data_IF_335936981310
#
_entry.id   IF_335936981310
#
_cell.length_a   1.000
_cell.length_b   1.000
_cell.length_c   1.000
_cell.angle_alpha   90.00
_cell.angle_beta   90.00
_cell.angle_gamma   90.00
#
_symmetry.space_group_name_H-M   'P 1'
#
loop_
_entity.id
_entity.type
_entity.pdbx_description
1 polymer ?
#
# COMPACT_ATOMS: atom_id res chain seq x y z
N UNK A 1 -19.32 -25.38 -4.16
CA UNK A 1 -20.07 -23.93 -4.85
C UNK A 1 -19.52 -22.67 -3.75
N UNK A 2 -18.31 -22.87 -3.37
CA UNK A 2 -17.36 -22.19 -1.82
C UNK A 2 -16.36 -20.98 -2.98
N UNK A 3 -15.96 -21.44 -3.60
CA UNK A 3 -14.54 -20.76 -4.22
C UNK A 3 -14.79 -20.23 -4.57
N UNK A 4 -15.71 -18.88 -5.14
CA UNK A 4 -15.77 -17.73 -6.03
C UNK A 4 -16.18 -16.79 -5.05
N UNK A 5 -17.02 -16.75 -3.82
CA UNK A 5 -17.26 -15.56 -3.01
C UNK A 5 -16.27 -14.65 -2.94
N UNK A 6 -14.96 -15.67 -2.33
CA UNK A 6 -14.00 -15.19 -1.92
C UNK A 6 -12.70 -14.12 -2.32
N UNK A 7 -13.33 -14.75 -3.66
CA UNK A 7 -12.43 -13.97 -5.19
C UNK A 7 -13.10 -12.33 -5.00
N UNK A 8 -14.69 -12.39 -5.14
CA UNK A 8 -15.00 -11.34 -5.30
C UNK A 8 -14.75 -10.16 -4.35
N UNK A 9 -15.04 -10.67 -3.15
CA UNK A 9 -14.74 -9.83 -2.28
C UNK A 9 -13.58 -9.34 -1.97
N UNK A 10 -12.36 -9.09 -2.59
CA UNK A 10 -11.19 -8.52 -2.46
C UNK A 10 -11.35 -7.65 -3.47
N UNK A 11 -11.94 -7.89 -4.66
CA UNK A 11 -11.74 -6.91 -5.72
C UNK A 11 -12.76 -5.23 -5.44
N UNK A 12 -13.83 -5.67 -4.38
CA UNK A 12 -14.30 -4.50 -4.39
C UNK A 12 -14.73 -3.58 -2.83
N UNK A 13 -13.39 -3.94 -2.21
CA UNK A 13 -13.60 -3.77 -0.67
C UNK A 13 -12.54 -1.84 -0.81
N UNK A 14 -11.78 -2.22 -1.47
CA UNK A 14 -11.14 -1.00 -1.53
C UNK A 14 -12.00 0.52 -2.02
N UNK A 15 -12.66 0.39 -2.65
CA UNK A 15 -13.29 1.57 -2.98
C UNK A 15 -14.95 2.29 -2.28
N UNK A 16 -15.29 1.19 -1.29
CA UNK A 16 -16.23 1.88 -0.65
C UNK A 16 -16.35 1.86 1.17
N UNK A 17 -14.90 1.28 1.63
CA UNK A 17 -14.95 1.62 2.84
C UNK A 17 -14.06 2.96 3.45
N UNK A 18 -15.03 3.19 4.28
CA UNK A 18 -14.43 4.11 4.92
C UNK A 18 -12.78 3.66 6.04
N UNK A 19 -11.82 4.29 5.45
CA UNK A 19 -10.45 4.02 5.95
C UNK A 19 -10.66 4.29 7.49
N UNK A 20 -10.86 3.80 8.22
CA UNK A 20 -10.49 3.44 9.81
C UNK A 20 -8.87 3.99 10.08
N UNK A 21 -8.53 5.20 10.59
CA UNK A 21 -7.63 5.01 11.24
C UNK A 21 -7.59 4.47 12.20
N UNK A 22 -6.10 3.48 12.63
CA UNK A 22 -5.71 3.04 14.05
C UNK A 22 -4.55 3.66 14.26
N UNK A 23 -4.80 3.87 15.63
CA UNK A 23 -3.60 5.01 16.48
C UNK A 23 -2.89 3.44 16.63
N UNK A 24 -1.26 3.40 16.27
CA UNK A 24 -0.39 2.63 16.80
C UNK A 24 0.78 3.35 17.67
N UNK A 25 1.14 2.80 18.26
CA UNK A 25 2.49 3.01 19.67
C UNK A 25 3.82 3.54 18.65
N UNK A 26 3.95 4.80 19.16
CA UNK A 26 5.26 5.44 18.38
C UNK A 26 6.32 4.91 18.38
N UNK A 27 6.72 4.21 19.57
CA UNK A 27 7.86 3.43 20.04
C UNK A 27 8.17 2.04 19.34
N UNK A 28 6.95 1.74 18.74
CA UNK A 28 7.80 1.02 17.51
C UNK A 28 7.89 1.67 16.15
N UNK A 29 8.21 2.64 16.59
CA UNK A 29 9.09 3.71 15.13
C UNK A 29 10.70 3.15 14.97
N UNK A 30 11.33 2.86 13.95
CA UNK A 30 12.93 2.69 14.02
C UNK A 30 12.99 4.27 13.89
N UNK A 31 14.49 5.11 14.21
CA UNK A 31 15.20 6.14 13.35
C UNK A 31 14.62 6.55 12.05
N UNK A 32 13.99 7.53 12.01
CA UNK A 32 13.63 8.12 10.69
C UNK A 32 14.58 9.47 10.32
N UNK A 33 14.87 9.86 9.32
CA UNK A 33 15.36 10.88 8.64
C UNK A 33 15.09 11.71 7.51
N UNK A 34 14.88 12.82 8.07
CA UNK A 34 13.65 13.63 7.20
C UNK A 34 14.89 14.40 5.92
N UNK A 35 14.98 14.36 4.77
CA UNK A 35 15.26 14.76 3.74
C UNK A 35 14.56 16.16 3.05
N UNK A 36 14.60 17.11 2.63
CA UNK A 36 14.12 17.93 1.51
C UNK A 36 15.05 18.19 0.24
N UNK A 37 14.31 18.43 -0.79
CA UNK A 37 14.61 18.30 -2.25
C UNK A 37 13.57 19.40 -2.70
N UNK A 38 14.12 20.09 -3.43
CA UNK A 38 13.16 21.27 -4.06
C UNK A 38 12.94 21.03 -5.52
N UNK A 39 13.32 19.15 -6.12
CA UNK A 39 12.50 18.46 -7.27
C UNK A 39 11.31 18.08 -6.92
N UNK A 40 10.65 19.04 -7.50
CA UNK A 40 9.01 18.43 -7.14
C UNK A 40 8.22 17.65 -8.77
N UNK A 41 8.34 16.22 -8.61
CA UNK A 41 7.84 15.73 -9.60
C UNK A 41 6.08 16.17 -9.46
N UNK A 42 5.51 16.32 -10.19
CA UNK A 42 3.92 16.45 -9.98
C UNK A 42 3.52 15.40 -10.08
N UNK A 43 3.16 14.87 -8.56
CA UNK A 43 2.30 13.35 -8.58
C UNK A 43 0.91 13.35 -9.07
N UNK A 44 0.08 14.51 -9.26
CA UNK A 44 -1.07 14.88 -9.83
C UNK A 44 -1.33 13.86 -11.77
N UNK A 45 0.15 14.03 -12.01
CA UNK A 45 0.05 13.71 -13.52
C UNK A 45 0.25 12.21 -13.43
N UNK A 46 1.57 12.04 -12.83
CA UNK A 46 1.71 10.94 -12.56
C UNK A 46 0.77 9.53 -12.12
N UNK A 47 -0.33 10.11 -11.26
CA UNK A 47 -1.11 9.06 -10.69
C UNK A 47 -2.35 9.15 -10.96
N UNK A 48 -3.39 10.12 -12.26
CA UNK A 48 -4.28 11.00 -12.53
C UNK A 48 -4.93 9.87 -13.16
N UNK A 49 -4.10 8.33 -13.83
CA UNK A 49 -4.96 7.54 -14.84
C UNK A 49 -4.86 6.03 -14.09
N UNK A 50 -4.42 6.01 -12.70
CA UNK A 50 -4.66 4.65 -12.03
C UNK A 50 -6.10 4.40 -12.22
N UNK A 51 -7.03 4.90 -11.11
CA UNK A 51 -8.09 4.62 -11.05
C UNK A 51 -8.97 4.58 -12.36
N UNK A 52 -8.44 5.20 -13.19
CA UNK A 52 -9.27 4.84 -14.80
C UNK A 52 -8.95 3.42 -15.52
N UNK A 53 -7.76 3.03 -15.11
CA UNK A 53 -6.93 1.79 -15.68
C UNK A 53 -7.74 0.90 -14.70
N UNK A 54 -7.50 0.89 -13.26
CA UNK A 54 -8.35 -0.46 -12.37
C UNK A 54 -9.89 -0.57 -12.61
N UNK A 55 -10.53 0.45 -13.14
CA UNK A 55 -12.23 0.63 -13.38
C UNK A 55 -11.97 -0.19 -14.96
N UNK A 56 -11.03 0.06 -15.59
CA UNK A 56 -10.79 -0.59 -16.89
C UNK A 56 -10.65 -1.84 -17.19
N UNK A 57 -10.06 -2.48 -15.80
CA UNK A 57 -10.05 -4.19 -15.97
C UNK A 57 -8.05 -4.56 -15.86
N UNK A 58 -7.36 -2.71 -15.84
CA UNK A 58 -6.05 -3.94 -16.26
C UNK A 58 -5.61 -4.56 -15.43
N UNK A 59 -5.19 -5.57 -15.48
CA UNK A 59 -4.38 -6.45 -14.94
C UNK A 59 -3.03 -5.78 -13.97
N UNK A 60 -2.40 -5.05 -14.33
CA UNK A 60 -0.98 -4.84 -14.10
C UNK A 60 -1.33 -4.24 -12.92
N UNK A 61 -2.11 -3.08 -13.56
CA UNK A 61 -2.60 -2.17 -12.21
C UNK A 61 -3.21 -3.19 -11.06
N UNK A 62 -4.13 -3.68 -11.29
CA UNK A 62 -4.89 -4.61 -10.10
C UNK A 62 -3.79 -5.07 -9.55
N UNK A 63 -3.09 -6.06 -9.95
CA UNK A 63 -2.09 -6.87 -9.29
C UNK A 63 -1.01 -5.47 -8.88
N UNK A 64 -0.95 -4.94 -8.76
CA UNK A 64 0.00 -3.94 -8.47
C UNK A 64 -0.73 -3.37 -7.09
N UNK A 65 -1.69 -2.73 -7.67
CA UNK A 65 -2.28 -2.32 -5.99
C UNK A 65 -2.58 -3.30 -5.10
N UNK A 66 -2.74 -4.48 -5.28
CA UNK A 66 -3.06 -5.60 -4.56
C UNK A 66 -1.43 -5.65 -3.56
N UNK A 67 -0.45 -5.67 -4.71
CA UNK A 67 0.53 -6.10 -3.74
C UNK A 67 0.95 -4.78 -2.67
N UNK A 68 0.77 -3.34 -3.10
CA UNK A 68 0.81 -2.39 -2.32
C UNK A 68 -0.02 -2.70 -1.21
N UNK A 69 -0.93 -3.19 -1.46
CA UNK A 69 -1.89 -3.09 -0.20
C UNK A 69 -1.29 -4.76 0.80
N UNK A 70 -0.90 -5.62 0.26
CA UNK A 70 -0.03 -6.70 1.28
C UNK A 70 0.99 -5.86 2.02
N UNK A 71 1.76 -4.72 1.15
CA UNK A 71 2.74 -4.27 1.94
C UNK A 71 2.81 -3.57 3.17
N UNK A 72 1.54 -2.89 3.00
CA UNK A 72 0.72 -2.13 3.98
C UNK A 72 0.48 -3.53 5.67
N UNK A 73 0.13 -4.16 4.87
CA UNK A 73 -0.21 -5.36 6.24
C UNK A 73 0.72 -5.68 6.69
N UNK A 74 1.88 -6.46 5.94
CA UNK A 74 3.22 -7.11 6.42
C UNK A 74 4.27 -5.84 7.05
N UNK A 75 3.98 -4.66 6.82
CA UNK A 75 4.56 -3.58 6.91
C UNK A 75 4.47 -3.28 8.29
N UNK A 76 2.76 -3.20 9.12
CA UNK A 76 2.85 -3.14 10.33
C UNK A 76 2.87 -4.07 11.38
N UNK A 77 3.35 -5.72 10.35
CA UNK A 77 3.59 -6.85 11.37
C UNK A 77 5.07 -6.60 11.25
N UNK A 78 5.82 -6.18 10.21
CA UNK A 78 6.94 -6.12 10.66
C UNK A 78 7.50 -5.19 12.08
N UNK A 79 6.56 -3.54 11.89
CA UNK A 79 6.67 -2.80 13.12
C UNK A 79 6.55 -3.31 14.15
N UNK A 80 4.91 -4.11 14.70
CA UNK A 80 4.66 -4.78 15.70
C UNK A 80 6.01 -5.76 16.20
N UNK A 81 6.61 -6.73 15.07
CA UNK A 81 7.44 -7.18 15.32
C UNK A 81 9.23 -7.04 16.02
N UNK A 82 9.60 -5.54 15.60
CA UNK A 82 10.40 -5.20 15.59
C UNK A 82 11.00 -5.16 14.39
N UNK A 83 10.90 -5.80 13.68
CA UNK A 83 11.70 -6.37 12.33
C UNK A 83 11.90 -5.21 11.69
N UNK A 84 12.96 -4.72 12.08
CA UNK A 84 13.10 -3.37 10.89
C UNK A 84 13.73 -3.70 9.69
N UNK A 85 14.34 -4.35 9.61
CA UNK A 85 15.33 -5.20 8.22
C UNK A 85 13.87 -5.67 7.27
N UNK A 86 13.12 -6.58 7.74
CA UNK A 86 12.00 -6.21 6.76
C UNK A 86 10.99 -4.97 6.31
N UNK A 87 10.87 -4.26 7.36
CA UNK A 87 10.24 -3.51 7.03
C UNK A 87 10.70 -2.42 5.98
N UNK A 88 12.49 -2.39 6.07
CA UNK A 88 13.18 -1.28 4.85
C UNK A 88 12.98 -2.36 3.61
N UNK A 89 12.89 -3.51 3.46
CA UNK A 89 12.52 -4.28 2.55
C UNK A 89 11.41 -4.04 1.57
N UNK A 90 10.20 -3.99 2.39
CA UNK A 90 8.79 -3.51 2.21
C UNK A 90 9.04 -1.92 1.39
N UNK A 91 9.60 -1.20 2.75
CA UNK A 91 9.59 0.24 2.05
C UNK A 91 10.36 0.47 0.23
N UNK A 92 11.41 -0.48 0.31
CA UNK A 92 12.19 -0.26 -1.20
C UNK A 92 10.91 -0.47 -2.17
N UNK A 93 10.55 -1.60 -1.50
CA UNK A 93 9.98 -2.74 -2.70
C UNK A 93 8.39 -1.41 -3.02
N UNK A 94 7.68 -0.74 -2.27
CA UNK A 94 6.93 0.30 -2.33
C UNK A 94 6.87 1.77 -3.42
N UNK A 95 8.39 1.83 -3.34
CA UNK A 95 8.92 2.62 -3.88
C UNK A 95 9.43 2.98 -5.78
N UNK A 96 10.07 1.41 -5.73
CA UNK A 96 10.57 0.66 -6.85
C UNK A 96 9.18 0.32 -7.58
#
# INVERSE_FOLDING_TARGET
>A
MEGLYTWISARTTWMNRVMVYTPMDIDLLPPLYLIYAENLIDSGKVHSTVRQRWLAGDEFIISTMEDVANIAVEGQKALLDKDYAKLAAFMNHNLT
#
